data_IF_968019954418
#
_entry.id   IF_968019954418
#
_cell.length_a   1.000
_cell.length_b   1.000
_cell.length_c   1.000
_cell.angle_alpha   90.00
_cell.angle_beta   90.00
_cell.angle_gamma   90.00
#
_symmetry.space_group_name_H-M   'P 1'
#
loop_
_entity.id
_entity.type
_entity.pdbx_description
1 polymer ?
#
# COMPACT_ATOMS: atom_id res chain seq x y z
N UNK A 1 20.70 -18.57 24.45
CA UNK A 1 20.55 -18.39 23.19
C UNK A 1 19.46 -16.99 22.77
N UNK A 2 20.34 -16.32 21.99
CA UNK A 2 19.05 -15.25 21.16
C UNK A 2 19.02 -16.10 19.53
N UNK A 3 17.50 -16.31 19.54
CA UNK A 3 16.68 -17.12 18.51
C UNK A 3 17.48 -15.97 17.29
N UNK A 4 17.89 -16.31 16.97
CA UNK A 4 18.10 -15.36 15.21
C UNK A 4 16.96 -15.26 14.33
N UNK A 5 15.89 -14.05 13.97
CA UNK A 5 14.57 -13.66 13.52
C UNK A 5 15.33 -13.38 12.02
N UNK A 6 15.42 -14.84 11.31
CA UNK A 6 15.63 -14.48 9.93
C UNK A 6 14.87 -13.89 8.57
N UNK A 7 14.39 -12.47 9.01
CA UNK A 7 13.33 -11.86 7.88
C UNK A 7 13.98 -12.29 6.08
N UNK A 8 13.37 -12.89 5.83
CA UNK A 8 13.45 -13.31 4.56
C UNK A 8 12.60 -12.58 3.88
N UNK A 9 13.68 -11.72 3.27
CA UNK A 9 13.00 -10.12 2.25
C UNK A 9 12.23 -10.76 1.17
N UNK A 10 11.23 -10.92 1.01
CA UNK A 10 10.52 -11.81 -0.12
C UNK A 10 10.53 -10.16 -1.14
N UNK A 11 11.65 -9.48 -1.19
CA UNK A 11 11.74 -8.62 -2.78
C UNK A 11 11.86 -9.58 -3.85
N UNK A 12 10.74 -9.48 -4.68
CA UNK A 12 10.65 -10.06 -6.02
C UNK A 12 11.44 -8.82 -6.55
N UNK A 13 12.66 -9.20 -6.74
CA UNK A 13 13.40 -8.32 -8.08
C UNK A 13 12.61 -7.75 -9.44
N UNK A 14 11.71 -7.32 -9.79
CA UNK A 14 11.95 -6.74 -11.06
C UNK A 14 10.19 -6.05 -11.27
N UNK A 15 9.48 -5.60 -10.05
CA UNK A 15 8.16 -5.25 -10.09
C UNK A 15 8.42 -3.47 -9.95
N UNK A 16 8.40 -2.82 -10.16
CA UNK A 16 8.72 -1.40 -10.64
C UNK A 16 7.74 -0.90 -11.80
N UNK A 17 6.87 -1.48 -11.67
CA UNK A 17 5.80 -1.17 -12.73
C UNK A 17 4.97 -0.24 -12.21
N UNK A 18 5.24 1.28 -12.23
CA UNK A 18 4.12 2.24 -12.01
C UNK A 18 2.59 2.38 -13.09
N UNK A 19 1.87 2.05 -12.72
CA UNK A 19 0.53 2.27 -13.61
C UNK A 19 -0.25 3.41 -12.91
N UNK A 20 -0.72 4.00 -13.60
CA UNK A 20 -1.79 5.17 -13.75
C UNK A 20 -3.25 4.35 -13.47
N UNK A 21 -3.92 4.14 -12.71
CA UNK A 21 -5.17 3.68 -12.57
C UNK A 21 -6.24 4.21 -12.05
N UNK A 22 -7.50 5.20 -12.42
CA UNK A 22 -8.30 5.64 -11.97
C UNK A 22 -7.72 6.74 -11.01
N UNK A 23 -6.67 7.63 -11.59
CA UNK A 23 -6.26 9.07 -10.70
C UNK A 23 -5.58 8.59 -9.82
N UNK A 24 -4.94 7.08 -9.82
CA UNK A 24 -3.63 7.32 -8.36
C UNK A 24 -2.59 6.28 -9.51
N UNK A 25 -1.56 6.61 -8.75
CA UNK A 25 -0.20 5.57 -9.43
C UNK A 25 0.01 4.22 -8.32
N UNK A 26 0.28 3.46 -8.72
CA UNK A 26 0.78 2.16 -7.96
C UNK A 26 1.70 1.26 -8.20
N UNK A 27 2.46 0.42 -7.73
CA UNK A 27 3.66 -0.24 -7.52
C UNK A 27 3.38 -1.26 -6.78
N UNK A 28 3.52 -2.74 -7.53
CA UNK A 28 3.42 -3.83 -6.02
C UNK A 28 4.62 -4.31 -5.80
N UNK A 29 4.76 -5.10 -4.42
CA UNK A 29 5.81 -5.68 -4.05
C UNK A 29 5.29 -6.56 -3.42
N UNK A 30 5.73 -7.23 -4.09
CA UNK A 30 5.31 -8.94 -3.26
C UNK A 30 3.98 -9.12 -3.47
N UNK A 31 3.32 -9.66 -2.25
CA UNK A 31 1.78 -9.44 -2.17
C UNK A 31 1.25 -8.43 -1.45
N UNK A 32 1.64 -7.29 -1.49
CA UNK A 32 1.29 -5.89 -0.96
C UNK A 32 1.53 -4.93 -2.03
N UNK A 33 0.20 -4.12 -2.67
CA UNK A 33 0.04 -3.01 -3.80
C UNK A 33 0.49 -1.98 -3.04
N UNK A 34 1.40 -0.89 -3.54
CA UNK A 34 1.61 0.93 -2.78
C UNK A 34 0.94 1.72 -3.82
N UNK A 35 -0.16 2.21 -3.19
CA UNK A 35 -1.08 3.13 -4.02
C UNK A 35 -0.41 5.19 -3.49
N UNK A 36 -0.47 6.16 -4.78
CA UNK A 36 -0.80 7.01 -3.99
C UNK A 36 -1.99 8.35 -4.83
N UNK A 37 -2.32 8.56 -4.00
CA UNK A 37 -3.42 9.94 -5.04
C UNK A 37 -4.08 10.86 -4.21
N UNK A 38 -4.92 11.61 -4.75
CA UNK A 38 -4.99 12.54 -3.74
C UNK A 38 -7.04 12.36 -3.32
N UNK A 39 -6.94 12.25 -1.84
CA UNK A 39 -8.07 12.28 -1.05
C UNK A 39 -7.64 10.92 -0.64
N UNK A 40 -9.00 10.67 0.36
CA UNK A 40 -8.96 9.42 0.72
C UNK A 40 -9.58 8.36 -0.29
N UNK A 41 -8.64 6.88 -0.27
CA UNK A 41 -9.16 5.92 -0.73
C UNK A 41 -10.29 5.23 -0.93
N UNK A 42 -11.31 5.31 -2.44
CA UNK A 42 -12.09 4.63 -2.49
C UNK A 42 -12.58 3.16 -3.75
N UNK A 43 -11.13 3.10 -4.53
CA UNK A 43 -10.66 1.73 -5.20
C UNK A 43 -10.81 0.87 -4.46
N UNK A 44 -11.08 -0.43 -5.66
CA UNK A 44 -10.58 -1.59 -4.61
C UNK A 44 -9.32 -2.41 -4.56
N UNK A 45 -9.10 -2.76 -3.34
CA UNK A 45 -7.85 -3.16 -3.61
C UNK A 45 -7.28 -4.34 -2.84
N UNK A 46 -6.33 -5.29 -3.12
CA UNK A 46 -6.09 -6.24 -2.23
C UNK A 46 -5.97 -6.09 -0.70
N UNK A 47 -6.31 -6.86 0.14
CA UNK A 47 -6.03 -7.04 1.25
C UNK A 47 -4.28 -6.83 1.74
N UNK A 48 -4.38 -6.30 2.48
CA UNK A 48 -2.71 -5.51 2.94
C UNK A 48 -2.19 -3.97 2.28
N UNK A 49 -2.80 -4.12 1.20
CA UNK A 49 -1.84 -2.86 0.19
C UNK A 49 -2.24 -1.62 1.18
N UNK A 50 -1.41 -0.59 0.79
CA UNK A 50 -1.23 0.70 1.29
C UNK A 50 -1.18 1.73 0.63
N UNK A 51 -2.00 2.73 0.94
CA UNK A 51 -2.74 3.84 0.28
C UNK A 51 -2.27 5.47 1.14
N UNK A 52 -1.66 6.41 -0.01
CA UNK A 52 -0.88 7.52 0.60
C UNK A 52 -1.65 8.71 0.12
N UNK A 53 -2.53 9.13 0.66
CA UNK A 53 -3.09 10.25 0.24
C UNK A 53 -2.18 11.31 0.34
N UNK A 54 -1.64 12.24 -0.69
CA UNK A 54 -0.39 13.30 -0.99
C UNK A 54 -1.14 14.69 -0.52
N UNK A 55 -2.14 14.82 -0.59
CA UNK A 55 -2.99 16.24 -0.11
C UNK A 55 -3.39 16.29 1.10
N UNK A 56 -3.64 15.35 1.94
CA UNK A 56 -4.00 15.42 3.07
C UNK A 56 -2.75 14.49 4.44
N UNK A 57 -1.79 14.45 3.48
CA UNK A 57 -1.15 13.84 4.10
C UNK A 57 -0.92 12.53 5.16
N UNK A 58 -2.38 11.72 4.76
CA UNK A 58 -2.58 10.42 5.33
C UNK A 58 -2.37 9.11 4.97
N UNK A 59 -2.39 8.31 5.56
CA UNK A 59 -1.62 6.87 5.53
C UNK A 59 -2.83 6.05 5.60
N UNK A 60 -3.09 4.84 4.68
CA UNK A 60 -4.21 3.65 4.58
C UNK A 60 -4.29 2.27 4.45
N UNK A 61 -4.68 1.34 4.81
CA UNK A 61 -4.30 0.13 4.82
C UNK A 61 -6.08 -0.30 4.02
N UNK A 62 -5.70 -1.42 3.57
CA UNK A 62 -7.35 -1.79 2.64
C UNK A 62 -7.47 -3.23 3.86
N UNK A 63 -8.29 -3.12 4.29
CA UNK A 63 -8.35 -4.63 5.28
C UNK A 63 -9.32 -5.49 4.75
N UNK A 64 -9.94 -5.18 3.81
CA UNK A 64 -10.71 -6.68 2.57
C UNK A 64 -10.21 -6.33 1.38
N UNK A 65 -10.02 -7.30 0.74
CA UNK A 65 -10.26 -7.73 -0.76
C UNK A 65 -11.53 -7.43 -1.58
N UNK A 66 -12.01 -5.90 -1.53
CA UNK A 66 -12.75 -5.53 -1.99
C UNK A 66 -13.00 -3.77 -1.93
N UNK A 67 -11.70 -3.10 -1.44
CA UNK A 67 -11.30 -1.62 -1.21
C UNK A 67 -12.04 -0.90 -0.02
N UNK A 68 -12.27 -1.57 1.44
CA UNK A 68 -12.35 -0.83 2.69
C UNK A 68 -10.90 -0.68 3.26
N UNK A 69 -10.80 0.64 2.89
CA UNK A 69 -9.48 1.40 3.66
C UNK A 69 -9.73 1.93 5.24
N UNK A 70 -8.92 1.69 5.92
CA UNK A 70 -8.71 2.11 7.48
C UNK A 70 -7.35 3.05 7.61
N UNK A 71 -7.80 4.25 7.91
CA UNK A 71 -7.00 5.30 8.35
C UNK A 71 -5.78 4.92 9.36
N UNK A 72 -4.39 4.60 8.91
CA UNK A 72 -3.46 4.05 9.83
C UNK A 72 -2.36 4.77 10.72
N UNK A 73 -2.87 6.46 10.15
CA UNK A 73 -1.49 7.34 10.24
C UNK A 73 -2.26 8.66 9.42
N UNK A 74 -1.69 10.08 9.55
CA UNK A 74 -1.43 11.58 9.19
C UNK A 74 -0.51 12.44 10.32
N UNK A 75 -0.03 12.91 8.88
CA UNK A 75 0.84 14.13 9.41
C UNK A 75 0.09 15.33 9.73
N UNK A 76 0.28 15.95 11.42
CA UNK A 76 -0.24 16.82 11.61
C UNK A 76 0.99 17.97 11.00
#
# INVERSE_FOLDING_TARGET
>A
MATSQTAADKKKVGMLGERDAGGFVYTSIGSCDFYTGEGEPDHAARKGSIYIDVDGAEAYICTVASGTWVLIGSQS
#
